data_IF_462476605384
#
_entry.id   IF_462476605384
#
_cell.length_a   1.000
_cell.length_b   1.000
_cell.length_c   1.000
_cell.angle_alpha   90.00
_cell.angle_beta   90.00
_cell.angle_gamma   90.00
#
_symmetry.space_group_name_H-M   'P 1'
#
loop_
_entity.id
_entity.type
_entity.pdbx_description
1 polymer ?
#
# COMPACT_ATOMS: atom_id res chain seq x y z
N UNK A 1 4.71 11.81 -34.36
CA UNK A 1 4.52 12.04 -32.76
C UNK A 1 4.99 11.01 -32.14
N UNK A 2 5.97 10.96 -31.57
CA UNK A 2 6.66 10.04 -30.49
C UNK A 2 5.50 9.74 -29.34
N UNK A 3 5.10 8.31 -29.47
CA UNK A 3 3.89 8.12 -28.52
C UNK A 3 5.10 7.61 -26.81
N UNK A 4 5.50 8.48 -25.93
CA UNK A 4 5.78 8.23 -25.34
C UNK A 4 4.62 7.60 -23.87
N UNK A 5 5.08 6.46 -23.39
CA UNK A 5 3.82 6.17 -21.94
C UNK A 5 4.83 6.50 -20.62
N UNK A 6 4.45 7.44 -20.00
CA UNK A 6 4.94 7.54 -18.32
C UNK A 6 5.09 6.25 -18.04
N UNK A 7 6.10 5.64 -17.13
CA UNK A 7 6.70 4.56 -16.58
C UNK A 7 6.16 5.43 -15.18
N UNK A 8 5.77 4.12 -14.39
CA UNK A 8 5.22 4.07 -12.79
C UNK A 8 6.33 2.81 -12.19
N UNK A 9 7.31 2.93 -11.19
CA UNK A 9 7.98 2.01 -10.35
C UNK A 9 7.57 2.07 -8.91
N UNK A 10 7.30 0.52 -9.02
CA UNK A 10 6.11 0.03 -7.31
C UNK A 10 7.26 -0.28 -6.57
N UNK A 11 7.42 0.32 -5.55
CA UNK A 11 8.36 -0.39 -4.32
C UNK A 11 7.42 -1.43 -3.67
N UNK A 12 7.87 -2.25 -2.86
CA UNK A 12 7.39 -3.08 -1.96
C UNK A 12 5.54 -2.54 -1.16
N UNK A 13 4.87 -2.66 -1.36
CA UNK A 13 3.26 -2.34 -0.51
C UNK A 13 2.18 -2.99 -0.38
N UNK A 14 1.38 -2.71 0.39
CA UNK A 14 0.04 -3.13 0.57
C UNK A 14 -0.59 -2.29 0.30
N UNK A 15 -2.01 -3.35 -0.48
CA UNK A 15 -3.26 -2.56 -0.48
C UNK A 15 -4.05 -3.69 1.00
N UNK A 16 -5.05 -2.59 1.67
CA UNK A 16 -6.57 -3.07 3.00
C UNK A 16 -7.59 -2.95 2.91
N UNK A 17 -7.72 -4.06 3.51
CA UNK A 17 -9.33 -4.14 3.22
C UNK A 17 -9.60 -3.23 4.93
N UNK A 18 -10.93 -2.75 4.81
CA UNK A 18 -11.32 -1.78 6.09
C UNK A 18 -11.07 -2.82 7.32
N UNK A 19 -11.86 -4.25 7.10
CA UNK A 19 -11.87 -5.04 8.28
C UNK A 19 -9.94 -5.22 8.96
N UNK A 20 -9.07 -5.04 7.73
CA UNK A 20 -7.76 -5.22 8.28
C UNK A 20 -7.01 -4.14 8.69
N UNK A 21 -7.41 -2.60 8.31
CA UNK A 21 -6.91 -1.72 8.66
C UNK A 21 -7.48 -1.27 10.18
N UNK A 22 -8.95 -1.66 10.52
CA UNK A 22 -9.35 -1.87 11.53
C UNK A 22 -8.20 -2.84 12.79
N UNK A 23 -8.13 -3.97 12.45
CA UNK A 23 -7.74 -4.32 13.24
C UNK A 23 -6.00 -4.53 13.03
N UNK A 24 -5.64 -3.69 12.60
CA UNK A 24 -4.07 -3.02 12.26
C UNK A 24 -4.17 -2.06 13.16
N UNK A 25 -5.19 -0.96 13.32
CA UNK A 25 -4.67 0.66 13.37
C UNK A 25 -6.24 1.13 14.61
N UNK A 26 -7.11 0.40 14.48
CA UNK A 26 -8.18 0.28 15.53
C UNK A 26 -9.31 0.55 14.95
N UNK A 27 -10.26 0.28 15.71
CA UNK A 27 -11.91 0.62 14.93
C UNK A 27 -11.73 1.67 14.31
N UNK A 28 -12.58 2.29 12.82
CA UNK A 28 -13.07 3.09 12.49
C UNK A 28 -11.68 3.79 12.09
N UNK A 29 -10.41 3.19 11.66
CA UNK A 29 -9.70 4.35 11.45
C UNK A 29 -9.73 4.51 9.79
N UNK A 30 -8.89 5.49 9.66
CA UNK A 30 -8.96 6.19 7.80
C UNK A 30 -7.47 6.01 7.66
N UNK A 31 -7.16 5.73 6.20
CA UNK A 31 -6.18 6.35 6.14
C UNK A 31 -5.43 7.85 5.91
N UNK A 32 -4.26 8.00 6.61
CA UNK A 32 -3.71 9.56 6.47
C UNK A 32 -3.30 9.67 5.02
N UNK A 33 -3.14 10.28 4.17
CA UNK A 33 -2.88 10.53 2.81
C UNK A 33 -1.22 11.04 3.17
N UNK A 34 -0.32 10.69 2.34
CA UNK A 34 0.97 10.71 2.20
C UNK A 34 1.13 11.84 0.96
N UNK A 35 1.10 11.31 -0.19
CA UNK A 35 0.97 12.11 -1.52
C UNK A 35 0.08 11.24 -2.26
N UNK A 36 -0.76 11.77 -3.57
CA UNK A 36 -1.23 11.40 -4.65
C UNK A 36 -0.60 10.43 -5.33
N UNK A 37 -0.94 9.46 -6.16
CA UNK A 37 -0.15 8.71 -7.09
C UNK A 37 -0.48 9.11 -8.73
N UNK A 38 0.16 9.08 -9.54
CA UNK A 38 -0.22 9.21 -10.91
C UNK A 38 -1.41 8.09 -11.57
N UNK A 39 -2.57 7.54 -11.10
CA UNK A 39 -3.22 7.00 -10.87
C UNK A 39 -4.44 7.54 -10.55
N UNK A 40 -5.43 7.84 -10.73
CA UNK A 40 -6.48 8.89 -10.08
C UNK A 40 -6.90 8.49 -8.87
N UNK A 41 -7.28 9.04 -8.16
CA UNK A 41 -7.82 8.75 -6.73
C UNK A 41 -7.05 7.62 -5.75
N UNK A 42 -5.93 7.42 -6.62
CA UNK A 42 -5.27 6.47 -5.48
C UNK A 42 -4.10 7.44 -4.80
N UNK A 43 -3.46 7.16 -3.31
CA UNK A 43 -2.71 7.75 -2.88
C UNK A 43 -1.58 6.32 -1.86
N UNK A 44 -0.22 7.17 -1.80
CA UNK A 44 0.26 6.48 -0.68
C UNK A 44 -0.12 7.11 0.79
N UNK A 45 -0.30 6.20 1.83
CA UNK A 45 -0.93 6.83 3.03
C UNK A 45 0.23 6.98 3.86
N UNK A 46 0.16 7.57 5.12
CA UNK A 46 1.22 7.82 6.26
C UNK A 46 2.01 6.38 6.64
N UNK A 47 0.61 5.51 7.18
CA UNK A 47 0.99 4.08 7.78
C UNK A 47 1.82 2.94 6.50
N UNK A 48 2.85 2.56 7.73
CA UNK A 48 2.80 1.42 7.12
C UNK A 48 3.06 0.32 7.89
N UNK A 49 3.15 -0.85 7.44
CA UNK A 49 3.14 -2.02 8.41
C UNK A 49 4.54 -3.13 8.70
N UNK A 50 4.77 -4.13 9.00
CA UNK A 50 5.91 -4.98 8.93
C UNK A 50 5.08 -6.33 8.56
N UNK A 51 5.41 -7.20 7.33
CA UNK A 51 4.88 -8.28 6.51
C UNK A 51 6.28 -9.28 7.41
N UNK A 52 5.53 -10.19 8.51
CA UNK A 52 6.08 -11.13 9.17
C UNK A 52 6.19 -12.48 8.70
N UNK A 53 7.36 -13.12 8.47
CA UNK A 53 7.00 -14.77 7.91
C UNK A 53 7.87 -15.77 8.80
N UNK A 54 7.95 -16.86 9.01
CA UNK A 54 8.53 -17.88 9.88
C UNK A 54 10.29 -17.25 9.30
N UNK A 55 10.79 -16.94 8.76
CA UNK A 55 11.52 -16.36 8.21
C UNK A 55 12.76 -15.32 8.51
N UNK A 56 11.84 -14.36 8.20
CA UNK A 56 12.39 -13.09 8.00
C UNK A 56 10.86 -12.04 8.27
N UNK A 57 11.56 -10.79 8.62
CA UNK A 57 10.05 -9.53 8.22
C UNK A 57 10.92 -8.77 7.38
N UNK A 58 10.05 -7.82 6.69
CA UNK A 58 9.77 -6.52 5.87
C UNK A 58 9.67 -5.35 6.29
N UNK A 59 9.94 -4.48 7.15
CA UNK A 59 9.97 -3.64 7.57
C UNK A 59 9.47 -2.06 6.94
N UNK A 60 8.65 -1.39 7.24
CA UNK A 60 8.13 -0.73 6.38
C UNK A 60 7.59 -0.90 5.21
N UNK A 61 6.79 -1.76 4.78
CA UNK A 61 6.01 -1.76 3.67
C UNK A 61 4.46 -0.51 3.72
N UNK A 62 4.54 0.23 2.74
CA UNK A 62 3.62 1.43 2.66
C UNK A 62 2.07 0.83 2.20
N UNK A 63 1.43 0.96 3.08
CA UNK A 63 0.06 1.72 2.61
C UNK A 63 -0.57 2.25 1.28
N UNK A 64 -1.07 1.59 0.53
CA UNK A 64 -1.62 2.42 -0.75
C UNK A 64 -2.88 2.69 -0.45
N UNK A 65 -3.70 3.84 -0.14
CA UNK A 65 -5.28 3.95 -0.63
C UNK A 65 -5.64 4.47 -1.48
N UNK A 66 -7.28 4.20 -1.65
CA UNK A 66 -8.06 4.15 -0.70
C UNK A 66 -7.72 2.66 -0.10
N UNK A 67 -9.06 2.25 0.60
CA UNK A 67 -9.18 0.69 1.43
C UNK A 67 -9.44 0.37 0.35
N UNK A 68 -9.32 -1.40 -0.32
CA UNK A 68 -9.62 -2.17 -1.25
C UNK A 68 -10.81 -3.39 -0.40
N UNK A 69 -11.58 -4.14 -1.04
CA UNK A 69 -12.39 -4.86 -0.76
C UNK A 69 -11.53 -6.10 -0.07
N UNK A 70 -10.31 -6.39 -0.78
CA UNK A 70 -9.42 -7.52 0.07
C UNK A 70 -8.07 -7.03 0.04
N UNK A 71 -7.28 -7.55 1.01
CA UNK A 71 -6.29 -7.03 1.30
C UNK A 71 -4.89 -7.92 0.35
N UNK A 72 -4.42 -7.04 0.03
CA UNK A 72 -3.16 -7.74 -1.49
C UNK A 72 -1.99 -7.07 -1.00
N UNK A 73 -0.93 -7.74 -1.04
CA UNK A 73 0.66 -7.65 -0.88
C UNK A 73 1.42 -7.82 -2.12
N UNK A 74 2.50 -6.91 -2.26
CA UNK A 74 3.12 -6.90 -3.51
C UNK A 74 4.51 -6.90 -3.17
N UNK A 75 5.23 -7.47 -3.42
CA UNK A 75 6.70 -7.94 -3.16
C UNK A 75 7.25 -8.31 -4.48
N UNK A 76 8.45 -8.04 -4.94
CA UNK A 76 9.57 -8.61 -5.20
C UNK A 76 9.85 -9.95 -4.57
N UNK A 77 10.46 -10.91 -5.43
CA UNK A 77 10.86 -11.88 -5.62
C UNK A 77 12.40 -11.96 -4.70
N UNK A 78 13.10 -11.15 -4.41
CA UNK A 78 14.16 -10.96 -4.16
C UNK A 78 14.59 -10.68 -2.45
#
# INVERSE_FOLDING_TARGET
>A
MEKNIPVGISGRHVHVSQADLETLFGDGYELDTLKALSQPNQFAAQETVEIVTAKSSIKKVRILGPVRKQTQVELALT
#
